data_IF_894096220604
#
_entry.id   IF_894096220604
#
_cell.length_a   1.000
_cell.length_b   1.000
_cell.length_c   1.000
_cell.angle_alpha   90.00
_cell.angle_beta   90.00
_cell.angle_gamma   90.00
#
_symmetry.space_group_name_H-M   'P 1'
#
loop_
_entity.id
_entity.type
_entity.pdbx_description
1 polymer ?
#
# COMPACT_ATOMS: atom_id res chain seq x y z
N UNK A 1 33.60 -13.48 -33.02
CA UNK A 1 33.69 -14.19 -31.35
C UNK A 1 31.98 -14.56 -30.97
N UNK A 2 31.95 -15.52 -31.34
CA UNK A 2 30.27 -15.91 -31.42
C UNK A 2 29.50 -15.40 -29.86
N UNK A 3 28.45 -15.34 -30.25
CA UNK A 3 27.13 -14.56 -29.07
C UNK A 3 27.02 -15.79 -28.59
N UNK A 4 27.64 -16.27 -27.34
CA UNK A 4 26.98 -17.70 -26.91
C UNK A 4 25.91 -16.65 -25.63
N UNK A 5 24.54 -17.26 -26.59
CA UNK A 5 23.52 -17.06 -26.17
C UNK A 5 23.26 -17.65 -24.48
N UNK A 6 23.23 -16.47 -23.88
CA UNK A 6 23.52 -16.87 -22.16
C UNK A 6 21.61 -17.98 -21.87
N UNK A 7 21.96 -19.04 -21.44
CA UNK A 7 20.89 -20.07 -21.21
C UNK A 7 20.07 -19.43 -20.22
N UNK A 8 18.30 -19.54 -21.17
CA UNK A 8 17.56 -20.29 -20.08
C UNK A 8 16.53 -18.74 -19.50
N UNK A 9 15.61 -18.51 -19.58
CA UNK A 9 14.28 -17.94 -18.83
C UNK A 9 14.70 -18.94 -17.65
N UNK A 10 14.89 -18.53 -16.36
CA UNK A 10 14.53 -19.16 -15.29
C UNK A 10 13.62 -18.68 -14.72
N UNK A 11 12.31 -19.45 -14.47
CA UNK A 11 11.40 -18.69 -13.55
C UNK A 11 11.81 -18.37 -12.00
N UNK A 12 10.95 -17.61 -11.69
CA UNK A 12 11.14 -16.90 -10.58
C UNK A 12 11.00 -17.87 -9.20
N UNK A 13 11.77 -17.97 -7.78
CA UNK A 13 11.68 -18.94 -6.97
C UNK A 13 9.78 -19.14 -6.78
N UNK A 14 9.61 -20.30 -6.41
CA UNK A 14 8.09 -20.43 -5.86
C UNK A 14 7.56 -19.37 -4.58
N UNK A 15 8.50 -18.82 -3.61
CA UNK A 15 8.10 -17.89 -2.65
C UNK A 15 8.00 -17.08 -3.40
N UNK A 16 8.66 -16.32 -4.23
CA UNK A 16 8.37 -15.08 -4.80
C UNK A 16 7.00 -14.52 -5.45
N UNK A 17 6.38 -15.81 -6.44
CA UNK A 17 5.08 -15.79 -6.73
C UNK A 17 4.18 -15.55 -6.13
N UNK A 18 4.38 -16.60 -4.56
CA UNK A 18 3.23 -16.60 -3.92
C UNK A 18 3.37 -15.20 -2.89
N UNK A 19 4.49 -14.46 -2.53
CA UNK A 19 4.23 -13.21 -1.93
C UNK A 19 3.85 -12.42 -3.41
N UNK A 20 3.89 -12.40 -4.59
CA UNK A 20 3.05 -11.14 -5.25
C UNK A 20 1.66 -11.64 -5.65
N UNK A 21 1.48 -13.10 -5.61
CA UNK A 21 -0.11 -13.60 -5.28
C UNK A 21 -0.63 -12.62 -4.15
N UNK A 22 0.01 -12.76 -2.97
CA UNK A 22 -0.28 -12.23 -1.70
C UNK A 22 -0.77 -10.65 -1.66
N UNK A 23 0.31 -10.03 -2.21
CA UNK A 23 0.54 -8.31 -2.46
C UNK A 23 -0.86 -8.13 -3.26
N UNK A 24 -0.75 -8.54 -4.38
CA UNK A 24 -1.85 -8.50 -5.44
C UNK A 24 -3.66 -8.23 -4.59
N UNK A 25 -3.36 -9.22 -3.76
CA UNK A 25 -5.19 -9.75 -2.74
C UNK A 25 -5.09 -8.11 -1.96
N UNK A 26 -3.42 -8.48 -1.21
CA UNK A 26 -3.61 -7.31 -0.48
C UNK A 26 -4.06 -5.65 -1.22
N UNK A 27 -3.94 -5.68 -2.76
CA UNK A 27 -4.32 -4.74 -3.37
C UNK A 27 -5.72 -4.40 -3.46
N UNK A 28 -6.44 -5.81 -3.52
CA UNK A 28 -8.03 -5.88 -4.03
C UNK A 28 -8.31 -5.80 -2.36
N UNK A 29 -8.19 -6.08 -1.24
CA UNK A 29 -8.52 -5.81 0.13
C UNK A 29 -8.70 -4.12 0.41
N UNK A 30 -7.35 -3.55 -0.18
CA UNK A 30 -7.14 -1.68 0.34
C UNK A 30 -8.53 -1.11 -0.79
N UNK A 31 -8.11 -1.63 -1.97
CA UNK A 31 -9.23 -1.07 -3.69
C UNK A 31 -10.77 -1.07 -2.66
N UNK A 32 -11.24 -2.22 -2.27
CA UNK A 32 -13.02 -2.55 -1.46
C UNK A 32 -12.27 -1.28 -0.06
N UNK A 33 -11.82 -0.86 0.74
CA UNK A 33 -11.61 -0.68 1.59
C UNK A 33 -11.67 0.75 1.84
N UNK A 34 -11.37 1.39 0.99
CA UNK A 34 -11.57 3.01 0.08
C UNK A 34 -13.08 3.15 0.52
N UNK A 35 -13.77 2.16 -0.20
CA UNK A 35 -15.49 2.68 -0.44
C UNK A 35 -15.74 2.25 1.56
N UNK A 36 -15.18 1.65 2.08
CA UNK A 36 -15.49 1.71 3.74
C UNK A 36 -15.04 3.12 4.41
N UNK A 37 -13.79 3.62 4.27
CA UNK A 37 -13.11 4.85 4.64
C UNK A 37 -13.92 6.37 4.27
N UNK A 38 -14.43 6.26 3.03
CA UNK A 38 -15.39 7.37 2.47
C UNK A 38 -16.52 7.65 3.33
N UNK A 39 -17.09 6.44 3.39
CA UNK A 39 -18.45 6.21 4.12
C UNK A 39 -17.94 7.05 5.62
N UNK A 40 -17.25 5.94 6.35
CA UNK A 40 -16.36 6.55 7.43
C UNK A 40 -16.53 7.72 7.83
N UNK A 41 -15.79 8.60 6.87
CA UNK A 41 -14.52 10.07 6.64
C UNK A 41 -15.94 10.92 7.01
N UNK A 42 -16.96 10.78 6.56
CA UNK A 42 -18.39 12.10 6.44
C UNK A 42 -19.06 11.54 8.13
N UNK A 43 -18.48 10.43 9.03
CA UNK A 43 -19.64 10.27 10.03
C UNK A 43 -18.95 10.18 11.31
N UNK A 44 -17.40 10.41 10.97
CA UNK A 44 -16.21 10.47 12.23
C UNK A 44 -15.32 10.67 12.16
N UNK A 45 -14.83 11.33 13.57
CA UNK A 45 -13.18 12.00 13.68
C UNK A 45 -12.09 11.15 12.99
N UNK A 46 -11.60 11.66 12.27
CA UNK A 46 -10.29 11.10 11.96
C UNK A 46 -9.50 10.17 12.71
N UNK A 47 -8.96 10.50 13.51
CA UNK A 47 -8.30 9.87 14.61
C UNK A 47 -8.85 8.54 15.53
N UNK A 48 -10.50 8.91 15.69
CA UNK A 48 -11.07 7.94 16.49
C UNK A 48 -11.37 6.58 15.36
N UNK A 49 -11.92 7.12 13.93
CA UNK A 49 -11.71 6.28 13.50
C UNK A 49 -10.34 5.44 12.99
N UNK A 50 -9.17 5.83 13.07
CA UNK A 50 -7.79 5.51 12.80
C UNK A 50 -8.33 4.57 14.05
N UNK A 51 -8.40 5.16 14.86
CA UNK A 51 -7.65 5.01 16.47
C UNK A 51 -8.64 3.29 16.75
N UNK A 52 -9.88 3.24 16.43
CA UNK A 52 -10.41 2.30 16.76
C UNK A 52 -9.99 1.12 15.48
N UNK A 53 -10.02 1.11 14.64
CA UNK A 53 -9.79 0.15 13.62
C UNK A 53 -8.23 -0.44 13.63
N UNK A 54 -7.74 0.67 14.20
CA UNK A 54 -6.21 -0.06 14.20
C UNK A 54 -5.98 -0.96 15.98
N UNK A 55 -6.87 -0.25 16.75
CA UNK A 55 -6.85 -1.17 18.46
C UNK A 55 -7.42 -2.57 17.81
N UNK A 56 -8.96 -2.70 17.55
CA UNK A 56 -9.62 -3.87 16.70
C UNK A 56 -8.68 -5.01 15.91
N UNK A 57 -7.39 -4.39 14.81
CA UNK A 57 -6.49 -5.08 14.77
C UNK A 57 -5.62 -5.53 15.41
N UNK A 58 -4.90 -4.46 15.97
CA UNK A 58 -3.87 -4.86 17.34
C UNK A 58 -4.77 -6.30 18.26
N UNK A 59 -5.51 -5.84 18.95
CA UNK A 59 -5.77 -6.87 19.69
C UNK A 59 -6.17 -8.28 18.49
N UNK A 60 -6.85 -8.22 17.30
CA UNK A 60 -7.45 -9.70 16.86
C UNK A 60 -6.02 -10.04 16.88
N UNK A 61 -4.56 -9.72 16.36
CA UNK A 61 -3.43 -10.19 16.54
C UNK A 61 -2.99 -10.86 17.57
N UNK A 62 -3.20 -10.16 18.65
CA UNK A 62 -2.84 -10.36 19.72
C UNK A 62 -3.37 -11.74 19.74
N UNK A 63 -4.45 -11.92 20.22
CA UNK A 63 -5.74 -12.99 20.22
C UNK A 63 -4.54 -14.18 19.30
N UNK A 64 -4.49 -14.20 18.12
CA UNK A 64 -3.83 -14.89 17.37
C UNK A 64 -2.39 -15.68 17.48
N UNK A 65 -1.72 -14.31 17.75
CA UNK A 65 0.15 -14.79 18.60
C UNK A 65 -1.07 -15.42 19.68
N UNK A 66 -1.35 -15.24 21.13
CA UNK A 66 -1.52 -15.42 22.14
C UNK A 66 -0.41 -15.46 23.33
N UNK A 67 -0.11 -16.16 23.69
CA UNK A 67 1.54 -16.66 24.51
C UNK A 67 3.06 -16.75 24.04
N UNK A 68 2.41 -16.34 22.06
CA UNK A 68 3.54 -16.63 21.50
C UNK A 68 4.09 -14.97 21.24
N UNK A 69 3.46 -13.97 22.12
CA UNK A 69 4.07 -12.96 22.06
C UNK A 69 5.32 -12.30 22.55
N UNK A 70 6.57 -12.05 21.61
CA UNK A 70 7.76 -11.89 22.44
C UNK A 70 7.81 -10.29 21.87
N UNK A 71 8.39 -9.68 23.21
CA UNK A 71 9.27 -8.48 23.06
C UNK A 71 10.49 -8.60 21.82
N UNK A 72 10.65 -8.77 20.88
CA UNK A 72 12.13 -8.18 20.25
C UNK A 72 12.59 -6.67 20.46
N UNK A 73 13.37 -6.72 21.53
CA UNK A 73 14.21 -4.91 21.65
C UNK A 73 15.16 -4.93 20.71
N UNK A 74 15.21 -5.63 19.92
CA UNK A 74 16.41 -5.41 18.57
C UNK A 74 16.13 -4.76 17.67
N UNK A 75 14.72 -5.33 17.21
CA UNK A 75 14.20 -4.72 16.08
C UNK A 75 13.34 -3.66 16.58
N UNK A 76 12.87 -2.94 17.74
CA UNK A 76 12.13 -2.31 18.20
C UNK A 76 12.20 -1.34 17.25
N UNK A 77 13.07 -0.22 17.04
CA UNK A 77 12.92 0.69 16.27
C UNK A 77 12.54 1.04 15.07
N UNK A 78 12.61 -0.20 14.21
CA UNK A 78 11.77 -0.78 12.77
C UNK A 78 10.22 -0.58 13.00
N UNK A 79 10.06 -1.07 14.03
CA UNK A 79 8.50 -1.35 14.08
C UNK A 79 7.59 -0.03 14.81
N UNK A 80 8.74 0.77 15.67
CA UNK A 80 8.64 1.84 16.08
C UNK A 80 8.20 3.17 14.53
N UNK A 81 9.05 3.00 14.13
CA UNK A 81 9.08 3.86 12.73
C UNK A 81 7.98 3.69 11.79
N UNK A 82 7.60 1.82 11.65
CA UNK A 82 6.78 1.79 10.94
C UNK A 82 5.17 2.26 11.89
N UNK A 83 5.39 2.15 12.81
CA UNK A 83 3.73 2.42 13.57
C UNK A 83 3.89 3.78 13.51
N UNK A 84 4.71 4.82 13.11
CA UNK A 84 4.78 6.17 13.44
C UNK A 84 4.27 6.73 12.23
N UNK A 85 4.97 5.89 10.78
CA UNK A 85 4.58 5.83 9.38
C UNK A 85 3.08 5.85 9.19
N UNK A 86 2.85 4.47 9.51
CA UNK A 86 1.17 4.10 9.38
C UNK A 86 0.56 5.14 10.08
N UNK A 87 0.37 5.48 11.38
CA UNK A 87 -0.02 6.29 11.93
C UNK A 87 -0.29 7.66 10.57
N UNK A 88 0.88 8.40 10.42
CA UNK A 88 0.79 9.40 10.21
C UNK A 88 0.19 9.32 8.15
N UNK A 89 0.19 8.58 7.69
CA UNK A 89 0.11 8.14 6.27
C UNK A 89 -1.05 7.85 6.23
N UNK A 90 -2.20 7.29 7.49
CA UNK A 90 -3.42 6.86 7.41
C UNK A 90 -4.00 8.16 7.71
N UNK A 91 -3.51 8.72 8.82
CA UNK A 91 -4.18 10.00 9.39
C UNK A 91 -4.18 11.17 8.32
N UNK A 92 -3.73 11.28 7.12
CA UNK A 92 -3.34 12.45 6.47
C UNK A 92 -4.33 11.71 5.53
N UNK A 93 -4.74 10.22 5.09
CA UNK A 93 -5.79 9.90 4.09
C UNK A 93 -6.60 9.74 4.34
N UNK A 94 -6.44 9.58 5.90
CA UNK A 94 -8.45 9.63 6.57
C UNK A 94 -8.91 11.19 6.70
N UNK A 95 -7.68 12.15 6.59
CA UNK A 95 -8.65 13.96 6.34
C UNK A 95 -8.83 13.94 5.25
N UNK A 96 -8.08 13.40 4.45
CA UNK A 96 -8.41 13.61 2.60
C UNK A 96 -9.53 13.30 2.09
N UNK A 97 -9.76 11.87 2.76
CA UNK A 97 -11.11 11.49 1.87
C UNK A 97 -12.33 12.46 2.29
N UNK A 98 -12.09 13.57 3.71
CA UNK A 98 -13.53 13.83 3.95
C UNK A 98 -13.74 14.93 2.56
N UNK A 99 -13.53 15.62 1.80
CA UNK A 99 -13.06 16.45 0.75
C UNK A 99 -12.69 15.89 -1.00
N UNK A 100 -11.75 14.79 -0.70
CA UNK A 100 -11.45 14.51 -1.76
C UNK A 100 -12.74 13.41 -2.38
N UNK A 101 -12.43 12.55 -3.42
CA UNK A 101 -12.94 11.11 -3.87
C UNK A 101 -12.73 9.80 -3.53
N UNK A 102 -12.68 9.02 -3.20
CA UNK A 102 -12.45 7.48 -3.06
C UNK A 102 -11.48 7.51 -4.18
N UNK A 103 -11.54 8.12 -5.45
CA UNK A 103 -11.51 7.74 -6.48
C UNK A 103 -10.03 8.02 -6.64
N UNK A 104 -9.64 9.68 -6.46
CA UNK A 104 -8.61 10.71 -6.31
C UNK A 104 -7.93 10.73 -5.24
N UNK A 105 -8.21 10.04 -3.91
CA UNK A 105 -7.53 9.15 -2.98
C UNK A 105 -6.83 8.04 -3.24
N UNK A 106 -7.44 7.18 -3.85
CA UNK A 106 -6.75 6.12 -4.21
C UNK A 106 -5.21 6.05 -5.68
N UNK A 107 -5.48 7.34 -6.29
CA UNK A 107 -4.83 7.93 -7.29
C UNK A 107 -3.61 8.50 -6.84
N UNK A 108 -3.60 9.25 -5.84
CA UNK A 108 -3.21 10.20 -5.15
C UNK A 108 -2.32 9.15 -4.33
N UNK A 109 -2.65 8.42 -3.27
CA UNK A 109 -1.79 7.39 -2.26
C UNK A 109 -1.09 6.51 -3.45
N UNK A 110 -1.84 5.79 -4.89
CA UNK A 110 -0.90 5.34 -5.68
C UNK A 110 0.23 5.97 -6.15
N UNK A 111 0.76 7.13 -6.13
CA UNK A 111 1.95 7.87 -6.50
C UNK A 111 2.95 7.30 -5.62
N UNK A 112 2.79 6.56 -4.60
CA UNK A 112 4.07 6.03 -4.21
C UNK A 112 4.53 5.30 -5.17
N UNK A 113 3.94 4.94 -5.85
CA UNK A 113 4.77 3.80 -7.05
C UNK A 113 5.99 4.10 -7.43
N UNK A 114 5.88 5.49 -7.66
CA UNK A 114 7.23 6.34 -8.15
C UNK A 114 7.95 6.89 -7.28
N UNK A 115 7.36 7.27 -6.14
CA UNK A 115 8.21 7.85 -5.02
C UNK A 115 9.14 6.12 -4.67
N UNK A 116 8.83 5.54 -4.41
CA UNK A 116 9.58 4.23 -3.88
C UNK A 116 10.58 4.26 -4.57
N UNK A 117 10.50 3.72 -5.95
CA UNK A 117 12.01 3.23 -6.41
C UNK A 117 12.77 4.67 -6.50
N UNK A 118 12.70 5.87 -6.69
CA UNK A 118 13.35 7.48 -6.54
C UNK A 118 13.68 7.55 -5.02
N UNK A 119 12.90 7.31 -3.36
CA UNK A 119 13.44 7.28 -2.45
C UNK A 119 14.38 6.30 -2.15
N UNK A 120 14.33 4.62 -2.78
CA UNK A 120 15.38 3.41 -2.99
C UNK A 120 16.75 3.98 -3.50
N UNK A 121 16.74 4.83 -5.00
CA UNK A 121 17.74 5.45 -5.45
C UNK A 121 18.48 6.53 -5.02
N UNK A 122 17.53 7.58 -4.31
CA UNK A 122 17.98 8.35 -3.79
C UNK A 122 18.97 8.14 -2.56
N UNK A 123 18.50 7.91 -1.38
CA UNK A 123 18.89 7.59 -0.16
C UNK A 123 19.30 6.31 -0.10
N UNK A 124 19.24 4.66 -0.83
CA UNK A 124 20.09 3.68 -0.87
C UNK A 124 20.75 3.21 -1.61
N UNK A 125 21.08 4.35 -2.68
CA UNK A 125 21.70 4.23 -3.75
C UNK A 125 21.27 2.71 -4.51
N UNK A 126 20.54 2.22 -4.75
CA UNK A 126 19.69 0.76 -5.26
C UNK A 126 19.93 1.23 -6.48
N UNK A 127 20.21 0.33 -6.85
CA UNK A 127 20.29 0.25 -8.91
C UNK A 127 18.72 0.09 -9.30
N UNK A 128 18.05 0.51 -9.77
CA UNK A 128 16.43 0.27 -10.20
C UNK A 128 16.21 0.08 -11.91
N UNK A 129 16.16 -1.20 -11.82
CA UNK A 129 15.73 -1.06 -13.41
C UNK A 129 14.93 -0.59 -14.43
N UNK A 130 15.04 -0.22 -15.66
CA UNK A 130 14.32 0.79 -16.41
C UNK A 130 13.45 0.30 -16.26
N UNK A 131 12.49 -1.02 -16.74
CA UNK A 131 11.66 -1.79 -16.57
C UNK A 131 10.84 -0.70 -15.51
N UNK A 132 11.03 -0.80 -14.10
CA UNK A 132 10.77 -0.44 -13.30
C UNK A 132 10.10 0.80 -13.31
N UNK A 133 10.80 1.69 -13.96
CA UNK A 133 10.54 3.33 -14.50
C UNK A 133 9.45 3.26 -15.33
N UNK A 134 9.34 2.35 -16.23
CA UNK A 134 8.10 2.36 -17.37
C UNK A 134 7.23 1.50 -16.61
N UNK A 135 7.38 0.98 -16.06
CA UNK A 135 5.99 0.14 -15.16
C UNK A 135 5.41 1.26 -14.29
N UNK A 136 6.00 2.50 -13.44
CA UNK A 136 5.52 3.16 -12.60
C UNK A 136 4.97 4.19 -13.39
N UNK A 137 5.79 4.25 -14.85
CA UNK A 137 5.08 5.65 -15.40
C UNK A 137 3.69 5.17 -15.96
N UNK A 138 3.33 3.99 -16.59
CA UNK A 138 2.08 3.54 -16.77
C UNK A 138 1.26 3.51 -15.54
N UNK A 139 1.54 2.78 -14.64
CA UNK A 139 0.60 3.25 -13.53
C UNK A 139 0.30 3.90 -13.30
N UNK A 140 0.97 5.50 -13.31
CA UNK A 140 0.63 6.79 -12.66
C UNK A 140 0.01 7.49 -14.12
N UNK A 141 0.16 7.06 -15.41
CA UNK A 141 -0.70 7.77 -16.31
C UNK A 141 -2.16 6.82 -16.25
N UNK A 142 -1.92 5.32 -15.79
CA UNK A 142 -3.42 4.64 -15.94
C UNK A 142 -4.27 5.45 -14.81
N UNK A 143 -3.67 5.35 -13.25
CA UNK A 143 -4.58 6.13 -12.46
C UNK A 143 -4.84 7.50 -12.67
N UNK A 144 -3.90 8.39 -12.76
CA UNK A 144 -5.07 9.56 -13.34
C UNK A 144 -5.63 9.70 -14.58
N UNK A 145 -5.75 8.42 -15.15
CA UNK A 145 -7.00 8.48 -15.69
C UNK A 145 -8.44 7.91 -15.57
N UNK A 146 -8.22 6.72 -14.89
CA UNK A 146 -8.97 5.80 -13.87
C UNK A 146 -9.57 7.04 -13.06
N UNK A 147 -9.17 7.85 -12.04
CA UNK A 147 -9.22 8.66 -11.45
C UNK A 147 -10.16 10.13 -11.96
N UNK A 148 -9.08 10.49 -12.85
CA UNK A 148 -10.22 11.84 -13.90
C UNK A 148 -11.06 11.44 -14.44
N UNK A 149 -11.53 10.68 -15.36
CA UNK A 149 -11.60 10.18 -16.84
C UNK A 149 -11.72 11.44 -17.55
N UNK A 150 -10.54 12.55 -17.81
CA UNK A 150 -10.00 13.55 -18.52
C UNK A 150 -10.37 14.50 -17.90
N UNK A 151 -11.09 15.08 -16.74
CA UNK A 151 -11.43 16.31 -16.52
C UNK A 151 -10.24 16.22 -14.81
N UNK A 152 -9.37 17.18 -14.45
CA UNK A 152 -8.97 17.61 -13.37
C UNK A 152 -9.53 18.74 -12.21
N UNK A 153 -10.07 17.75 -11.20
CA UNK A 153 -10.89 18.94 -10.42
C UNK A 153 -10.02 19.29 -9.20
N UNK A 154 -9.24 19.83 -8.62
CA UNK A 154 -8.49 19.07 -7.35
C UNK A 154 -9.16 19.61 -6.59
N UNK A 155 -9.48 19.09 -5.55
CA UNK A 155 -9.56 19.27 -4.02
C UNK A 155 -9.09 19.35 -3.15
N UNK A 156 -9.59 20.14 -1.58
CA UNK A 156 -8.39 20.24 -0.81
C UNK A 156 -7.68 19.05 -0.06
N UNK A 157 -8.51 18.17 -0.28
CA UNK A 157 -7.98 16.73 0.60
C UNK A 157 -6.81 16.04 -0.19
N UNK A 158 -6.84 16.77 -1.63
CA UNK A 158 -5.74 16.30 -2.90
C UNK A 158 -4.47 16.32 -1.88
N UNK A 159 -4.26 17.34 -1.27
CA UNK A 159 -2.60 17.85 -0.97
C UNK A 159 -2.77 17.29 0.27
N UNK A 160 -3.28 16.31 1.33
CA UNK A 160 -2.99 15.42 2.48
C UNK A 160 -2.96 13.73 1.58
N UNK A 161 -3.68 13.47 0.67
CA UNK A 161 -3.37 12.65 -0.11
C UNK A 161 -2.16 12.39 -0.26
N UNK A 162 -1.68 13.22 -1.19
CA UNK A 162 -0.61 13.57 -1.76
C UNK A 162 0.69 13.34 -0.64
N UNK A 163 0.56 14.15 -0.04
CA UNK A 163 1.75 14.44 1.17
C UNK A 163 1.45 12.57 1.77
N UNK A 164 0.46 12.56 1.66
CA UNK A 164 -0.10 10.90 2.43
C UNK A 164 1.07 9.96 1.72
N UNK A 165 1.00 10.06 0.35
CA UNK A 165 1.56 9.40 -0.50
C UNK A 165 3.21 8.89 -0.51
N UNK A 166 4.05 10.20 0.11
CA UNK A 166 5.68 10.20 0.39
C UNK A 166 5.30 9.15 1.51
N UNK A 167 4.86 9.37 2.92
CA UNK A 167 4.60 8.55 4.33
C UNK A 167 4.42 7.22 3.86
N UNK A 168 3.22 6.99 2.84
CA UNK A 168 3.22 5.42 2.78
C UNK A 168 4.60 4.73 2.06
N UNK A 169 4.49 5.72 1.02
CA UNK A 169 6.56 5.18 0.70
C UNK A 169 7.40 5.21 1.25
N UNK A 170 7.68 5.84 2.41
CA UNK A 170 8.17 5.44 3.49
C UNK A 170 7.77 3.99 4.24
N UNK A 171 6.85 4.07 5.18
CA UNK A 171 6.46 2.86 5.44
C UNK A 171 6.50 1.44 4.45
N UNK A 172 6.16 1.35 3.19
CA UNK A 172 6.53 0.52 2.48
C UNK A 172 7.90 -0.01 2.43
N UNK A 173 8.84 1.39 2.63
CA UNK A 173 10.50 0.92 2.55
C UNK A 173 10.48 0.10 3.61
N UNK A 174 9.80 0.63 4.90
CA UNK A 174 10.42 -0.18 5.78
C UNK A 174 10.08 -1.49 6.60
N UNK A 175 9.05 -1.63 5.61
CA UNK A 175 8.29 -3.20 5.84
C UNK A 175 8.82 -4.02 4.83
N UNK A 176 9.58 -3.26 3.82
CA UNK A 176 10.27 -4.22 2.94
C UNK A 176 11.34 -4.85 4.07
N UNK A 177 11.50 -3.78 4.57
CA UNK A 177 13.17 -4.33 5.36
C UNK A 177 13.15 -5.09 6.46
N UNK A 178 12.31 -4.55 7.06
CA UNK A 178 11.48 -5.41 8.54
C UNK A 178 11.30 -7.11 8.02
N UNK A 179 10.44 -7.28 7.43
CA UNK A 179 10.13 -8.12 6.91
C UNK A 179 10.63 -9.54 6.81
N UNK A 180 12.05 -9.57 6.99
CA UNK A 180 12.85 -10.20 6.73
C UNK A 180 13.92 -10.46 8.08
N UNK A 181 13.79 -9.90 8.98
CA UNK A 181 14.02 -9.38 10.45
C UNK A 181 13.57 -9.78 11.63
N UNK A 182 12.56 -9.74 11.76
CA UNK A 182 11.46 -10.00 12.46
C UNK A 182 10.15 -11.02 12.44
N UNK A 183 9.67 -11.27 13.18
CA UNK A 183 8.48 -12.36 13.14
C UNK A 183 7.33 -11.22 11.95
N UNK A 184 6.66 -11.85 11.01
CA UNK A 184 5.91 -10.69 10.54
C UNK A 184 4.66 -10.38 10.88
N UNK A 185 4.08 -11.45 12.44
CA UNK A 185 2.93 -11.05 12.87
C UNK A 185 3.36 -10.29 14.04
N UNK A 186 4.25 -10.41 14.74
CA UNK A 186 4.61 -9.50 15.37
C UNK A 186 4.65 -7.89 15.31
N UNK A 187 5.56 -8.10 13.96
CA UNK A 187 5.87 -6.70 13.37
C UNK A 187 4.40 -5.95 12.82
N UNK A 188 3.26 -6.58 12.34
CA UNK A 188 2.23 -6.30 12.49
C UNK A 188 1.53 -5.61 13.49
N UNK A 189 1.67 -6.44 14.34
CA UNK A 189 1.27 -6.17 15.78
C UNK A 189 1.27 -4.94 16.41
N UNK A 190 2.72 -5.05 16.39
CA UNK A 190 3.26 -3.52 17.20
C UNK A 190 3.27 -2.43 16.25
N UNK A 191 3.28 -2.37 15.10
CA UNK A 191 2.85 -1.09 14.46
C UNK A 191 1.89 -0.92 14.59
N UNK A 192 0.41 -1.60 14.87
CA UNK A 192 -0.62 -1.47 14.77
C UNK A 192 -0.96 -0.61 16.21
N UNK A 193 -0.69 -1.33 17.05
CA UNK A 193 -0.53 -0.93 18.36
C UNK A 193 -0.05 0.61 18.37
N UNK A 194 1.50 0.98 17.68
CA UNK A 194 1.53 1.71 18.22
C UNK A 194 0.65 3.65 17.70
N UNK A 195 -0.04 2.85 16.14
CA UNK A 195 -0.67 3.57 15.53
C UNK A 195 -2.10 3.76 16.19
N UNK A 196 -2.66 3.02 16.63
CA UNK A 196 -3.46 2.73 17.79
C UNK A 196 -3.36 4.25 18.82
N UNK A 197 -2.65 3.76 19.46
CA UNK A 197 -2.06 5.07 20.59
C UNK A 197 -1.94 6.46 20.35
N UNK A 198 -1.09 6.09 19.03
CA UNK A 198 -1.14 7.60 18.24
C UNK A 198 -2.26 8.54 18.14
N UNK A 199 -3.32 7.60 17.27
CA UNK A 199 -4.50 7.88 16.92
C UNK A 199 -5.67 8.20 18.28
N UNK A 200 -5.28 7.60 19.30
CA UNK A 200 -6.33 7.78 20.03
C UNK A 200 -5.44 9.18 21.10
N UNK A 201 -4.16 9.38 21.02
CA UNK A 201 -4.07 10.34 21.42
C UNK A 201 -4.95 11.65 20.88
N UNK A 202 -4.47 11.56 19.70
CA UNK A 202 -5.33 12.75 18.64
C UNK A 202 -6.37 12.97 18.51
N UNK A 203 -7.17 11.32 19.01
CA UNK A 203 -8.65 11.70 19.33
C UNK A 203 -8.60 12.54 20.61
N UNK A 204 -8.27 12.06 21.55
CA UNK A 204 -8.58 13.08 22.60
C UNK A 204 -8.54 14.36 22.58
N UNK A 205 -7.12 14.98 21.85
CA UNK A 205 -6.85 16.64 21.42
C UNK A 205 -7.47 17.32 20.35
N UNK A 206 -8.15 16.52 19.45
CA UNK A 206 -8.61 17.27 18.15
C UNK A 206 -9.99 16.52 17.74
N UNK A 207 -10.05 15.31 17.81
CA UNK A 207 -11.74 14.75 18.22
C UNK A 207 -12.60 15.46 19.39
N UNK A 208 -13.81 15.63 18.81
CA UNK A 208 -14.77 15.43 19.98
C UNK A 208 -14.94 14.13 20.03
N UNK A 209 -15.20 13.59 21.04
CA UNK A 209 -15.28 12.05 21.56
C UNK A 209 -16.76 11.68 20.97
N UNK A 210 -16.89 11.36 19.80
CA UNK A 210 -18.18 10.93 19.24
C UNK A 210 -17.92 9.71 18.90
N UNK A 211 -19.17 8.82 19.71
CA UNK A 211 -19.32 7.19 19.61
C UNK A 211 -19.99 7.20 18.07
N UNK A 212 -18.95 6.07 17.10
CA UNK A 212 -19.75 6.10 15.48
C UNK A 212 -21.15 5.65 15.70
N UNK A 213 -21.81 6.70 15.13
CA UNK A 213 -23.23 6.42 14.83
C UNK A 213 -23.25 4.84 14.69
N UNK A 214 -24.73 3.98 15.14
CA UNK A 214 -24.71 2.76 14.34
C UNK A 214 -24.50 2.04 13.20
N UNK A 215 -25.08 2.84 12.08
CA UNK A 215 -24.40 2.90 10.47
C UNK A 215 -23.21 2.88 10.21
N UNK A 216 -22.45 3.57 11.04
CA UNK A 216 -20.59 3.25 10.62
C UNK A 216 -19.39 2.30 11.21
N UNK A 217 -20.81 1.21 11.85
CA UNK A 217 -19.54 0.48 12.45
C UNK A 217 -19.53 -0.62 12.08
N UNK A 218 -20.63 -1.18 10.44
CA UNK A 218 -20.19 -1.50 9.32
C UNK A 218 -18.66 -1.59 8.68
N UNK A 219 -18.66 -0.18 8.80
CA UNK A 219 -17.24 0.24 7.89
C UNK A 219 -15.94 0.38 8.49
N UNK A 220 -16.03 0.56 10.21
CA UNK A 220 -15.00 0.57 10.80
C UNK A 220 -14.62 -0.83 11.06
N UNK A 221 -15.35 -1.96 10.98
CA UNK A 221 -15.28 -3.49 11.51
C UNK A 221 -14.59 -3.84 9.75
N UNK A 222 -15.38 -3.32 9.21
CA UNK A 222 -14.85 -3.62 7.71
C UNK A 222 -13.50 -3.36 7.50
N UNK A 223 -13.19 -2.30 7.71
CA UNK A 223 -11.68 -1.49 7.86
C UNK A 223 -11.03 -2.01 9.17
N UNK A 224 -11.09 -2.68 10.01
CA UNK A 224 -10.43 -3.05 10.72
C UNK A 224 -10.00 -4.53 10.99
N UNK A 225 -11.08 -5.44 10.07
CA UNK A 225 -10.87 -6.47 9.83
C UNK A 225 -10.11 -6.86 8.27
N UNK A 226 -10.13 -6.17 7.39
CA UNK A 226 -9.68 -6.25 6.20
C UNK A 226 -8.38 -5.56 5.69
N UNK A 227 -8.81 -4.37 5.68
CA UNK A 227 -7.41 -3.27 5.48
C UNK A 227 -6.38 -3.60 6.32
N UNK A 228 -6.81 -3.65 7.90
CA UNK A 228 -6.19 -3.21 9.01
C UNK A 228 -5.34 -5.07 9.15
N UNK A 229 -5.95 -5.60 9.88
CA UNK A 229 -6.15 -7.21 10.00
C UNK A 229 -5.30 -7.88 9.55
N UNK A 230 -5.82 -8.11 7.71
CA UNK A 230 -5.30 -8.66 7.32
C UNK A 230 -4.50 -8.41 6.45
N UNK A 231 -5.06 -6.90 5.66
CA UNK A 231 -4.21 -6.13 4.52
C UNK A 231 -2.96 -5.47 4.92
N UNK A 232 -2.50 -5.29 6.06
CA UNK A 232 -1.03 -4.52 6.20
C UNK A 232 -0.27 -6.30 6.91
N UNK A 233 -0.58 -7.08 7.88
CA UNK A 233 -0.05 -8.31 8.15
C UNK A 233 -0.15 -8.91 6.83
N UNK A 234 -0.99 -9.30 5.85
CA UNK A 234 -0.06 -9.97 4.35
C UNK A 234 0.57 -8.91 3.66
N UNK A 235 1.09 -7.78 3.53
CA UNK A 235 1.83 -7.03 3.28
C UNK A 235 3.38 -7.50 4.09
N UNK A 236 3.04 -7.47 5.22
CA UNK A 236 4.61 -7.64 5.22
C UNK A 236 5.01 -9.07 5.13
N UNK A 237 4.03 -10.19 5.15
CA UNK A 237 4.35 -11.34 4.63
C UNK A 237 4.86 -11.18 2.95
N UNK A 238 3.94 -10.66 2.04
CA UNK A 238 4.61 -10.64 0.75
C UNK A 238 5.61 -9.73 0.67
N UNK A 239 5.89 -8.81 1.13
CA UNK A 239 7.60 -7.62 1.19
C UNK A 239 8.43 -8.62 1.72
N UNK A 240 8.27 -9.62 2.13
CA UNK A 240 9.65 -10.68 2.77
C UNK A 240 10.00 -11.36 1.66
N UNK A 241 9.22 -11.66 0.71
CA UNK A 241 10.34 -12.05 -0.44
C UNK A 241 10.07 -11.29 -1.91
N UNK A 242 9.47 -10.37 -1.85
CA UNK A 242 8.73 -9.15 -2.19
C UNK A 242 10.20 -8.42 -2.34
N UNK A 243 10.59 -7.58 -3.48
CA UNK A 243 11.23 -5.98 -3.65
C UNK A 243 10.26 -5.20 -3.80
N UNK A 244 10.79 -4.14 -2.55
CA UNK A 244 9.43 -3.29 -2.29
C UNK A 244 9.18 -2.19 -3.56
N UNK A 245 9.79 -1.99 -4.40
CA UNK A 245 9.77 -1.78 -6.10
C UNK A 245 8.57 -1.87 -7.06
N UNK A 246 8.68 -3.69 -6.67
CA UNK A 246 7.49 -4.69 -7.24
C UNK A 246 6.14 -4.51 -6.49
N UNK A 247 5.92 -4.76 -5.15
CA UNK A 247 4.96 -4.43 -4.29
C UNK A 247 4.44 -3.02 -4.84
N UNK A 248 4.78 -1.98 -4.65
CA UNK A 248 4.51 -0.90 -5.41
C UNK A 248 3.61 -0.94 -6.45
N UNK A 249 4.11 -1.74 -7.16
CA UNK A 249 3.42 -1.67 -8.97
C UNK A 249 2.29 -2.75 -8.39
N UNK A 250 2.01 -3.44 -7.99
CA UNK A 250 1.16 -4.07 -7.36
C UNK A 250 0.30 -3.48 -6.90
N UNK A 251 0.55 -3.09 -5.57
CA UNK A 251 -0.02 -2.44 -5.00
C UNK A 251 -1.06 -0.97 -5.81
N UNK A 252 -0.79 -0.53 -6.97
CA UNK A 252 -1.69 -0.05 -7.94
C UNK A 252 -2.37 -0.42 -8.66
N UNK A 253 -3.19 -2.22 -8.45
CA UNK A 253 -4.22 -2.62 -8.75
C UNK A 253 -5.46 -2.13 -7.33
N UNK A 254 -4.87 -1.59 -6.74
CA UNK A 254 -5.89 -1.16 -5.67
C UNK A 254 -7.08 -0.55 -6.30
N UNK A 255 -6.63 0.50 -6.97
CA UNK A 255 -7.46 1.47 -7.81
C UNK A 255 -8.27 1.02 -9.16
N UNK A 256 -7.33 0.10 -9.51
CA UNK A 256 -8.52 -0.72 -10.48
C UNK A 256 -9.83 -1.66 -10.15
N UNK A 257 -9.31 -2.64 -8.40
CA UNK A 257 -10.65 -3.10 -7.87
C UNK A 257 -11.09 -2.19 -7.14
N UNK A 258 -10.92 -1.17 -6.81
CA UNK A 258 -11.67 -0.07 -6.17
C UNK A 258 -13.00 0.69 -7.64
N UNK A 259 -12.43 0.35 -8.97
CA UNK A 259 -13.37 0.78 -9.97
C UNK A 259 -14.08 -0.02 -10.31
N UNK A 260 -13.61 -1.54 -10.39
CA UNK A 260 -14.85 -2.53 -10.56
C UNK A 260 -15.37 -2.46 -9.55
N UNK A 261 -15.45 -2.80 -8.17
CA UNK A 261 -16.25 -2.54 -7.14
C UNK A 261 -17.08 -1.05 -7.05
N UNK A 262 -16.60 -0.21 -7.13
CA UNK A 262 -17.46 0.57 -7.45
C UNK A 262 -18.80 0.68 -8.50
N UNK A 263 -18.29 -0.07 -9.66
CA UNK A 263 -19.46 -0.44 -11.13
C UNK A 263 -19.79 -1.37 -10.23
N UNK A 264 -19.81 -2.43 -10.26
CA UNK A 264 -20.59 -3.39 -9.57
C UNK A 264 -21.46 -3.20 -7.85
N UNK A 265 -21.06 -2.63 -7.35
CA UNK A 265 -21.62 -2.60 -6.13
C UNK A 265 -22.46 -1.12 -5.75
N UNK A 266 -21.53 -0.30 -6.22
CA UNK A 266 -22.24 1.31 -6.38
C UNK A 266 -23.21 1.70 -7.41
N UNK A 267 -23.23 0.69 -8.93
CA UNK A 267 -23.54 1.53 -9.83
C UNK A 267 -22.86 2.22 -10.71
N UNK A 268 -21.56 2.61 -10.82
CA UNK A 268 -21.20 3.58 -11.46
C UNK A 268 -20.79 3.22 -12.78
N UNK A 269 -20.55 4.23 -13.73
CA UNK A 269 -20.10 3.75 -14.82
C UNK A 269 -18.85 4.27 -14.98
N UNK A 270 -18.21 3.37 -15.51
CA UNK A 270 -16.63 3.77 -16.03
C UNK A 270 -16.98 4.25 -17.35
N UNK A 271 -16.11 5.40 -17.41
CA UNK A 271 -15.65 6.55 -18.84
C UNK A 271 -14.94 5.54 -19.68
N UNK A 272 -14.78 5.75 -20.99
CA UNK A 272 -13.97 4.64 -22.10
C UNK A 272 -12.64 5.14 -21.26
N UNK A 273 -12.24 6.11 -21.18
CA UNK A 273 -10.72 6.53 -20.55
C UNK A 273 -10.52 6.18 -19.31
N UNK A 274 -11.47 6.12 -18.19
CA UNK A 274 -10.79 5.17 -17.29
C UNK A 274 -11.02 3.84 -17.48
N UNK A 275 -11.44 3.26 -18.08
CA UNK A 275 -11.30 1.35 -18.76
C UNK A 275 -10.02 1.35 -19.24
N UNK A 276 -9.40 2.47 -19.94
CA UNK A 276 -7.75 2.41 -20.53
C UNK A 276 -6.94 2.77 -19.13
N UNK A 277 -7.58 3.77 -18.30
CA UNK A 277 -6.72 3.93 -17.31
C UNK A 277 -6.29 2.37 -16.55
N UNK A 278 -7.18 1.32 -16.22
CA UNK A 278 -7.28 -0.18 -15.76
C UNK A 278 -6.84 -0.84 -16.75
N UNK A 279 -6.14 -0.65 -17.77
CA UNK A 279 -5.63 -1.47 -18.90
C UNK A 279 -4.11 -1.17 -18.85
N UNK A 280 -3.72 0.44 -18.60
CA UNK A 280 -2.20 1.01 -18.18
C UNK A 280 -1.92 0.03 -17.00
N UNK A 281 -2.48 0.05 -16.36
CA UNK A 281 -2.31 -0.25 -14.71
C UNK A 281 -2.14 -1.92 -14.84
N UNK A 282 -2.63 -2.63 -15.65
CA UNK A 282 -2.73 -4.11 -15.53
C UNK A 282 -1.40 -4.18 -16.50
N UNK A 283 -0.93 -3.20 -17.70
CA UNK A 283 0.12 -3.66 -17.88
C UNK A 283 1.14 -3.00 -17.72
N UNK A 284 1.35 -2.43 -16.35
CA UNK A 284 2.40 -1.79 -16.10
C UNK A 284 2.93 -3.01 -14.60
N UNK A 285 1.36 -3.68 -14.53
CA UNK A 285 1.66 -5.05 -12.87
C UNK A 285 2.02 -6.04 -13.80
N UNK A 286 1.65 -6.35 -15.06
CA UNK A 286 2.34 -7.19 -16.42
C UNK A 286 3.59 -7.37 -16.17
N UNK A 287 4.48 -5.98 -16.59
CA UNK A 287 5.18 -5.63 -17.16
C UNK A 287 6.44 -5.74 -15.58
N UNK A 288 6.28 -5.74 -14.60
CA UNK A 288 6.83 -6.02 -13.38
C UNK A 288 6.84 -7.38 -13.26
N UNK A 289 5.83 -8.18 -13.39
CA UNK A 289 6.15 -9.84 -13.27
C UNK A 289 6.78 -10.15 -14.28
N UNK A 290 6.50 -9.81 -15.45
CA UNK A 290 7.52 -10.58 -16.56
C UNK A 290 8.98 -10.01 -16.39
N UNK A 291 9.49 -9.21 -15.95
CA UNK A 291 10.70 -8.59 -15.78
C UNK A 291 11.24 -10.06 -14.89
N UNK A 292 10.74 -10.86 -14.11
CA UNK A 292 11.39 -11.43 -13.41
C UNK A 292 11.76 -12.88 -14.31
N UNK A 293 11.20 -12.97 -15.70
CA UNK A 293 11.49 -13.76 -16.35
C UNK A 293 13.10 -13.02 -17.30
N UNK A 294 12.97 -11.87 -17.66
CA UNK A 294 14.03 -11.51 -18.27
C UNK A 294 15.49 -11.36 -17.26
N UNK A 295 16.30 -12.14 -18.53
CA UNK A 295 17.68 -12.38 -17.91
C UNK A 295 18.47 -11.08 -17.14
N UNK A 296 18.89 -11.10 -16.45
CA UNK A 296 19.46 -9.75 -15.84
C UNK A 296 20.79 -9.45 -15.91
N UNK A 297 20.80 -8.23 -17.00
CA UNK A 297 21.84 -8.05 -17.90
C UNK A 297 22.75 -7.48 -16.55
N UNK A 298 23.60 -8.38 -16.22
CA UNK A 298 25.09 -7.99 -15.20
C UNK A 298 26.19 -7.37 -16.06
N UNK A 299 26.05 -6.32 -15.98
CA UNK A 299 27.00 -5.28 -16.72
C UNK A 299 28.04 -5.75 -14.86
N UNK A 300 28.83 -6.88 -15.56
CA UNK A 300 30.42 -7.05 -15.23
C UNK A 300 31.16 -5.68 -16.13
N UNK A 301 31.34 -4.81 -14.63
CA UNK A 301 32.28 -4.17 -14.60
C UNK A 301 33.77 -4.67 -15.26
N UNK A 302 34.50 -5.31 -15.73
CA UNK A 302 35.84 -5.69 -16.02
C UNK A 302 36.37 -4.12 -15.25
N UNK A 303 37.08 -4.75 -14.12
CA UNK A 303 38.35 -4.18 -14.23
C UNK A 303 39.37 -4.80 -14.78
N UNK A 304 39.83 -4.68 -15.86
CA UNK A 304 40.86 -4.64 -16.71
C UNK A 304 41.87 -3.81 -15.87
N UNK A 305 43.01 -4.60 -15.25
CA UNK A 305 43.89 -4.37 -14.96
C UNK A 305 44.79 -3.00 -13.91
#
# INVERSE_FOLDING_TARGET
MPLTLKPGIKPPPPERIKSDAILLFVSFIWGSGFIAQSIAAESMGHFTFNGVRFWIGTLFLAAVLGKRIRLDRKNWAGVLTAGVLLFTASTFQQIGLKTTTAANAGFLTGLYVVIIPLLLWLFWREVIHWTTWAAALLAVIGTLLLSTGGAFDPAPGDWFELAGAFVWAGHVIVVGRMARRMDNLQFAMGQFAITAFLNTFGAILFDRFTVPQPQAWWAVLYSAVFPVGMGFTLQVIGQRNAPTTDAAILFSMEAVFAAILGYFLLGEQLLPLQILGCLLIFSAMLLAQFREFLPVVSRQKQITD
#
